data_IF_386130090704
#
_entry.id   IF_386130090704
#
_cell.length_a   1.000
_cell.length_b   1.000
_cell.length_c   1.000
_cell.angle_alpha   90.00
_cell.angle_beta   90.00
_cell.angle_gamma   90.00
#
_symmetry.space_group_name_H-M   'P 1'
#
loop_
_entity.id
_entity.type
_entity.pdbx_description
1 polymer ?
#
# COMPACT_ATOMS: atom_id res chain seq x y z
N UNK A 1 -5.56 -0.06 -10.58
CA UNK A 1 -4.30 -0.03 -10.66
C UNK A 1 -2.97 -0.34 -11.71
N UNK A 2 -2.38 0.88 -11.87
CA UNK A 2 -1.18 1.35 -12.61
C UNK A 2 -1.46 2.64 -12.89
N UNK A 3 -0.18 3.12 -12.35
CA UNK A 3 0.36 4.73 -12.34
C UNK A 3 0.29 4.52 -13.85
N UNK A 4 -0.85 5.52 -14.97
CA UNK A 4 -1.02 4.81 -16.24
C UNK A 4 -0.62 6.71 -16.58
N UNK A 5 0.67 7.14 -16.42
CA UNK A 5 1.13 8.48 -17.17
C UNK A 5 0.60 8.91 -18.73
N UNK A 6 1.24 10.28 -19.34
CA UNK A 6 0.26 10.22 -20.28
C UNK A 6 1.58 10.48 -21.51
N UNK A 7 0.83 10.69 -22.60
CA UNK A 7 0.20 11.45 -23.26
C UNK A 7 0.86 11.85 -24.90
N UNK A 8 -0.46 12.30 -25.35
CA UNK A 8 -0.75 13.41 -26.91
C UNK A 8 -0.47 12.62 -28.13
N UNK A 9 -1.46 13.05 -28.97
CA UNK A 9 -1.72 12.63 -30.03
C UNK A 9 -0.76 12.99 -30.93
N UNK A 10 0.23 12.18 -32.03
CA UNK A 10 1.42 13.36 -32.74
C UNK A 10 0.72 12.90 -34.21
N UNK A 11 1.35 13.63 -34.96
CA UNK A 11 0.81 14.28 -36.56
C UNK A 11 1.71 13.38 -37.54
N UNK A 12 2.90 12.99 -37.31
CA UNK A 12 3.50 12.13 -38.02
C UNK A 12 4.20 10.78 -38.47
N UNK A 13 4.31 10.07 -39.15
CA UNK A 13 4.61 9.02 -39.32
C UNK A 13 6.40 8.22 -38.77
N UNK A 14 6.88 9.44 -38.64
CA UNK A 14 8.31 9.19 -38.62
C UNK A 14 9.19 8.90 -37.59
N UNK A 15 8.69 9.12 -36.14
CA UNK A 15 8.77 9.16 -34.86
C UNK A 15 8.87 7.28 -34.18
N UNK A 16 7.55 6.92 -35.27
CA UNK A 16 7.61 5.24 -34.60
C UNK A 16 8.63 4.13 -33.93
N UNK A 17 9.74 4.98 -34.68
CA UNK A 17 10.68 3.78 -34.55
C UNK A 17 12.25 3.36 -33.64
N UNK A 18 11.96 4.91 -32.69
CA UNK A 18 13.15 4.95 -31.41
C UNK A 18 11.97 5.85 -29.94
N UNK A 19 11.47 4.93 -29.71
CA UNK A 19 11.02 4.76 -28.35
C UNK A 19 9.80 3.88 -27.99
N UNK A 20 9.82 2.37 -26.97
CA UNK A 20 8.94 1.31 -26.83
C UNK A 20 8.12 2.50 -25.52
N UNK A 21 6.69 3.16 -26.09
CA UNK A 21 5.88 3.32 -25.35
C UNK A 21 5.10 2.56 -25.31
N UNK A 22 4.82 2.43 -23.92
CA UNK A 22 3.88 1.83 -23.05
C UNK A 22 2.36 2.23 -23.84
N UNK A 23 1.34 1.27 -24.29
CA UNK A 23 0.29 1.57 -24.56
C UNK A 23 -0.74 1.79 -23.56
N UNK A 24 -1.65 2.65 -23.84
CA UNK A 24 -2.74 2.96 -23.09
C UNK A 24 -3.70 1.90 -22.64
N UNK A 25 -4.02 1.16 -21.73
CA UNK A 25 -4.89 -0.28 -21.30
C UNK A 25 -5.84 0.26 -22.10
N UNK A 26 -6.78 -0.70 -22.32
CA UNK A 26 -7.77 -1.11 -22.93
C UNK A 26 -9.31 -0.72 -21.88
N UNK A 27 -9.69 0.75 -22.00
CA UNK A 27 -10.85 0.56 -21.09
C UNK A 27 -12.35 0.64 -21.83
N UNK A 28 -12.49 -0.37 -23.03
CA UNK A 28 -13.41 -0.64 -23.53
C UNK A 28 -14.08 -1.76 -22.62
N UNK A 29 -15.56 -1.98 -22.44
CA UNK A 29 -15.84 -3.37 -21.96
C UNK A 29 -15.67 -4.39 -22.17
N UNK A 30 -14.43 -5.06 -21.27
CA UNK A 30 -14.02 -6.34 -21.25
C UNK A 30 -15.17 -7.41 -21.45
N UNK A 31 -14.43 -8.55 -22.27
CA UNK A 31 -15.38 -9.11 -22.94
C UNK A 31 -15.85 -11.02 -21.84
N UNK A 32 -15.59 -10.22 -21.10
CA UNK A 32 -15.47 -11.26 -19.53
C UNK A 32 -15.89 -10.85 -17.95
N UNK A 33 -17.14 -11.60 -17.65
CA UNK A 33 -17.41 -10.70 -16.12
C UNK A 33 -16.50 -11.38 -15.00
N UNK A 34 -16.44 -10.58 -14.09
CA UNK A 34 -15.73 -11.13 -12.74
C UNK A 34 -15.77 -12.86 -12.28
N UNK A 35 -17.29 -12.74 -12.48
CA UNK A 35 -17.52 -14.54 -12.61
C UNK A 35 -16.98 -15.10 -13.21
N UNK A 36 -16.75 -15.14 -14.66
CA UNK A 36 -16.09 -15.81 -15.19
C UNK A 36 -14.31 -16.12 -14.96
N UNK A 37 -13.89 -14.80 -14.59
CA UNK A 37 -12.41 -14.91 -13.91
C UNK A 37 -12.30 -15.62 -13.05
N UNK A 38 -13.78 -15.71 -11.80
CA UNK A 38 -13.47 -17.15 -10.56
C UNK A 38 -13.86 -17.84 -10.96
N UNK A 39 -14.72 -18.63 -11.91
CA UNK A 39 -14.48 -19.85 -12.89
C UNK A 39 -13.11 -20.53 -13.14
N UNK A 40 -12.24 -19.50 -13.63
CA UNK A 40 -10.89 -20.05 -13.67
C UNK A 40 -9.64 -20.75 -12.93
N UNK A 41 -10.19 -19.69 -11.65
CA UNK A 41 -9.15 -19.81 -10.76
C UNK A 41 -9.82 -21.38 -9.65
N UNK A 42 -8.97 -22.20 -9.76
CA UNK A 42 -9.35 -23.57 -8.98
C UNK A 42 -10.03 -23.80 -7.26
N UNK A 43 -10.74 -23.86 -6.65
CA UNK A 43 -11.56 -23.51 -5.51
C UNK A 43 -11.00 -23.92 -4.49
N UNK A 44 -9.65 -24.66 -4.40
CA UNK A 44 -9.25 -25.00 -3.34
C UNK A 44 -7.89 -23.93 -2.94
N UNK A 45 -8.29 -22.71 -4.08
CA UNK A 45 -6.95 -21.86 -4.04
C UNK A 45 -7.72 -20.59 -2.72
N UNK A 46 -8.88 -21.06 -2.28
CA UNK A 46 -9.74 -20.25 -1.77
C UNK A 46 -9.94 -20.79 -0.37
N UNK A 47 -9.09 -21.91 -0.26
CA UNK A 47 -9.25 -22.65 1.12
C UNK A 47 -8.02 -21.94 1.70
N UNK A 48 -8.55 -21.84 3.38
CA UNK A 48 -7.57 -20.91 4.45
C UNK A 48 -7.11 -22.18 5.02
N UNK A 49 -5.93 -22.39 5.56
CA UNK A 49 -5.30 -23.42 5.96
C UNK A 49 -4.50 -22.23 7.76
N UNK A 50 -5.38 -22.54 8.68
CA UNK A 50 -5.20 -21.83 9.90
C UNK A 50 -3.42 -22.12 10.17
N UNK A 51 -3.09 -23.10 10.03
CA UNK A 51 -2.21 -24.01 10.59
C UNK A 51 -0.71 -23.25 9.61
N UNK A 52 -0.84 -23.02 8.37
CA UNK A 52 -0.21 -22.31 7.22
C UNK A 52 -0.19 -20.95 7.23
N UNK A 53 -1.36 -20.33 7.55
CA UNK A 53 -1.28 -18.95 8.13
C UNK A 53 -0.50 -18.41 9.13
N UNK A 54 -0.48 -19.22 10.40
CA UNK A 54 0.24 -19.01 11.48
C UNK A 54 1.52 -19.35 11.15
N UNK A 55 1.68 -19.91 10.03
CA UNK A 55 3.03 -20.50 10.04
C UNK A 55 4.13 -19.26 9.51
N UNK A 56 3.71 -18.56 8.30
CA UNK A 56 4.23 -17.39 7.68
C UNK A 56 4.16 -16.21 8.99
N UNK A 57 3.17 -15.94 10.06
CA UNK A 57 3.34 -15.33 10.96
C UNK A 57 4.11 -15.59 11.71
N UNK A 58 4.44 -17.02 12.40
CA UNK A 58 5.46 -17.03 13.44
C UNK A 58 6.85 -17.04 12.50
N UNK A 59 7.37 -16.87 10.96
CA UNK A 59 8.20 -16.79 9.97
C UNK A 59 8.50 -15.33 10.05
N UNK A 60 7.47 -14.53 10.18
CA UNK A 60 7.83 -13.11 10.32
C UNK A 60 8.48 -12.24 11.43
N UNK A 61 7.99 -13.24 13.08
CA UNK A 61 8.19 -12.62 13.96
C UNK A 61 9.81 -13.62 14.68
N UNK A 62 9.75 -14.24 13.96
CA UNK A 62 11.24 -14.83 14.13
C UNK A 62 12.29 -13.92 13.22
N UNK A 63 11.79 -13.98 12.67
CA UNK A 63 12.86 -12.77 11.35
C UNK A 63 12.85 -11.33 12.22
N UNK A 64 11.68 -10.72 12.79
CA UNK A 64 12.03 -9.48 13.57
C UNK A 64 12.35 -9.59 14.91
N UNK A 65 13.06 -11.05 15.71
CA UNK A 65 13.30 -10.79 17.03
C UNK A 65 15.30 -11.03 16.26
N UNK A 66 14.94 -12.19 14.96
CA UNK A 66 16.85 -12.22 14.76
C UNK A 66 17.48 -10.99 14.35
N UNK A 67 16.59 -10.43 13.38
CA UNK A 67 17.25 -9.30 12.91
C UNK A 67 17.45 -7.54 14.32
N UNK A 68 16.49 -8.12 15.14
CA UNK A 68 16.69 -6.86 16.14
C UNK A 68 17.77 -7.86 17.09
N UNK A 69 17.83 -8.68 17.38
CA UNK A 69 19.38 -9.53 18.39
C UNK A 69 20.59 -9.17 17.09
N UNK A 70 20.17 -9.50 16.33
CA UNK A 70 21.95 -9.09 15.25
C UNK A 70 22.34 -7.61 15.68
N UNK A 71 21.12 -6.85 15.40
CA UNK A 71 21.20 -5.22 15.45
C UNK A 71 21.94 -4.81 16.85
N UNK A 72 21.17 -5.39 17.75
CA UNK A 72 21.11 -5.01 19.30
C UNK A 72 23.13 -5.45 19.77
N UNK A 73 23.27 -6.87 19.23
CA UNK A 73 24.46 -7.52 19.34
C UNK A 73 26.09 -7.05 18.71
N UNK A 74 25.69 -6.90 17.51
CA UNK A 74 26.84 -6.38 16.60
C UNK A 74 26.56 -5.31 15.93
N UNK A 75 26.03 -4.55 15.87
CA UNK A 75 25.91 -2.69 15.36
C UNK A 75 26.41 -1.76 16.17
N UNK A 76 26.50 -2.14 17.47
CA UNK A 76 27.17 -1.29 18.36
C UNK A 76 28.28 -1.09 18.20
N UNK A 77 29.25 -2.48 17.96
CA UNK A 77 30.47 -2.91 18.25
C UNK A 77 31.39 -2.37 16.51
N UNK A 78 30.63 -2.11 15.60
CA UNK A 78 31.15 -1.44 14.48
C UNK A 78 31.81 -0.19 14.58
N UNK A 79 33.09 -0.31 14.21
CA UNK A 79 34.15 0.86 14.18
C UNK A 79 33.91 2.01 13.25
N UNK A 80 33.60 3.68 13.82
CA UNK A 80 33.44 4.55 12.62
C UNK A 80 33.88 4.20 11.37
N UNK A 81 33.64 4.65 10.42
CA UNK A 81 31.94 4.86 10.40
C UNK A 81 31.04 4.10 9.78
N UNK A 82 31.31 3.12 10.45
CA UNK A 82 30.63 1.80 9.66
C UNK A 82 29.33 1.60 10.27
N UNK A 83 28.51 1.67 11.52
CA UNK A 83 28.23 1.47 12.18
C UNK A 83 26.62 2.81 11.99
N UNK A 84 26.88 4.22 11.76
CA UNK A 84 26.45 5.00 11.28
C UNK A 84 25.62 4.62 9.89
N UNK A 85 26.37 3.71 8.98
CA UNK A 85 26.03 3.09 8.27
C UNK A 85 24.64 2.17 7.87
N UNK A 86 25.61 1.34 9.48
CA UNK A 86 24.57 0.04 9.53
C UNK A 86 23.29 0.21 9.80
N UNK A 87 23.08 1.21 10.59
CA UNK A 87 21.87 1.55 11.60
C UNK A 87 20.66 1.98 10.65
N UNK A 88 21.06 2.98 9.17
CA UNK A 88 19.57 2.85 8.30
C UNK A 88 19.61 1.68 7.67
N UNK A 89 20.42 0.64 7.06
CA UNK A 89 20.49 -0.54 6.45
C UNK A 89 20.00 -1.36 7.33
N UNK A 90 19.84 -1.76 8.37
CA UNK A 90 18.62 -2.26 9.26
C UNK A 90 17.88 -1.56 9.75
N UNK A 91 17.49 -0.44 9.77
CA UNK A 91 16.16 0.00 9.89
C UNK A 91 15.29 -0.10 8.54
N UNK A 92 16.10 -0.07 7.38
CA UNK A 92 15.35 -0.62 6.23
C UNK A 92 14.79 -2.05 5.96
N UNK A 93 15.99 -2.82 6.40
CA UNK A 93 15.51 -4.24 6.55
C UNK A 93 14.66 -4.83 7.16
N UNK A 94 14.76 -4.35 8.72
CA UNK A 94 13.71 -4.17 9.66
C UNK A 94 11.73 -4.34 9.35
N UNK A 95 12.14 -3.06 9.01
CA UNK A 95 11.09 -2.30 8.06
C UNK A 95 10.51 -3.12 7.07
N UNK A 96 11.17 -3.62 6.36
CA UNK A 96 10.37 -4.64 5.47
C UNK A 96 9.96 -5.82 6.36
N UNK A 97 10.46 -6.00 6.84
CA UNK A 97 9.80 -7.65 7.80
C UNK A 97 8.38 -7.14 8.22
N UNK A 98 8.46 -6.00 9.41
CA UNK A 98 7.61 -5.42 9.50
C UNK A 98 6.26 -5.16 8.61
N UNK A 99 6.81 -4.87 7.75
CA UNK A 99 5.73 -4.97 6.48
C UNK A 99 5.12 -5.97 6.08
N UNK A 100 5.66 -7.04 6.21
CA UNK A 100 5.27 -8.46 6.14
C UNK A 100 4.02 -8.75 7.17
N UNK A 101 4.78 -8.20 8.59
CA UNK A 101 3.42 -8.38 9.65
C UNK A 101 2.31 -7.68 9.42
N UNK A 102 2.28 -6.22 8.83
CA UNK A 102 1.39 -5.67 8.35
C UNK A 102 0.61 -6.11 7.80
N UNK A 103 0.80 -6.86 6.76
CA UNK A 103 0.50 -7.73 5.32
C UNK A 103 -0.25 -8.67 5.78
N UNK A 104 -0.02 -9.46 6.83
CA UNK A 104 -0.79 -10.82 7.92
C UNK A 104 -1.81 -10.24 8.63
N UNK A 105 -1.56 -9.06 8.97
CA UNK A 105 -3.28 -8.07 9.41
C UNK A 105 -3.75 -7.81 8.16
N UNK A 106 -3.50 -7.06 7.59
CA UNK A 106 -4.16 -6.25 5.59
C UNK A 106 -5.21 -7.86 6.13
N UNK A 107 -4.21 -8.61 5.68
CA UNK A 107 -5.25 -10.42 4.96
C UNK A 107 -6.14 -11.11 5.47
N UNK A 108 -5.80 -10.69 7.35
CA UNK A 108 -7.36 -10.60 8.35
C UNK A 108 -8.24 -10.01 8.15
N UNK A 109 -8.10 -8.42 7.66
CA UNK A 109 -8.96 -7.64 7.08
C UNK A 109 -9.77 -7.99 6.05
N UNK A 110 -9.49 -8.87 4.97
CA UNK A 110 -10.56 -9.44 4.14
C UNK A 110 -10.72 -10.72 4.30
N UNK A 111 -10.35 -11.43 5.44
CA UNK A 111 -10.84 -12.46 5.74
C UNK A 111 -10.23 -13.55 4.87
N UNK A 112 -8.78 -13.26 4.96
CA UNK A 112 -7.90 -14.35 4.04
C UNK A 112 -6.80 -14.98 4.81
N UNK A 113 -6.71 -14.73 5.88
CA UNK A 113 -6.03 -15.60 6.71
C UNK A 113 -6.22 -16.64 7.70
N UNK A 114 -7.77 -16.69 8.18
CA UNK A 114 -8.45 -18.30 8.32
C UNK A 114 -9.84 -17.91 7.95
N UNK A 115 -10.56 -19.15 8.18
CA UNK A 115 -12.17 -19.23 7.84
C UNK A 115 -12.48 -18.59 9.43
N UNK A 116 -12.23 -18.17 10.23
CA UNK A 116 -12.47 -18.02 11.16
C UNK A 116 -12.86 -16.24 11.56
N UNK A 117 -13.63 -15.60 11.36
CA UNK A 117 -13.87 -13.51 11.24
C UNK A 117 -12.95 -13.34 12.97
N UNK A 118 -13.44 -14.35 13.92
CA UNK A 118 -12.83 -14.06 15.18
C UNK A 118 -11.29 -13.90 15.16
N UNK A 119 -10.84 -15.09 14.56
CA UNK A 119 -9.47 -15.19 14.89
C UNK A 119 -8.77 -14.02 13.70
N UNK A 120 -9.02 -13.69 12.89
CA UNK A 120 -8.73 -12.58 12.23
C UNK A 120 -8.55 -11.36 12.61
N UNK A 121 -9.95 -11.51 12.88
CA UNK A 121 -9.63 -9.87 13.75
C UNK A 121 -9.44 -9.85 14.93
N UNK A 122 -8.83 -10.75 15.81
CA UNK A 122 -7.78 -10.69 16.94
C UNK A 122 -6.25 -10.37 16.59
N UNK A 123 -5.90 -11.45 15.64
CA UNK A 123 -4.82 -11.25 15.24
C UNK A 123 -4.43 -10.30 14.44
N UNK A 124 -5.49 -9.61 13.85
CA UNK A 124 -5.49 -7.87 12.95
C UNK A 124 -5.29 -7.08 13.80
N UNK A 125 -6.20 -7.33 14.75
CA UNK A 125 -6.10 -5.96 16.11
C UNK A 125 -5.09 -5.80 16.88
N UNK A 126 -4.53 -7.48 17.53
CA UNK A 126 -2.94 -7.33 18.09
C UNK A 126 -1.83 -6.63 17.42
N UNK A 127 -1.93 -6.99 15.65
CA UNK A 127 -0.71 -6.51 14.98
C UNK A 127 -0.50 -5.09 14.74
N UNK A 128 -1.56 -4.95 13.57
CA UNK A 128 -1.63 -3.27 13.03
C UNK A 128 -1.97 -2.37 14.77
N UNK A 129 -2.11 -2.72 15.68
CA UNK A 129 -1.96 -2.02 16.53
C UNK A 129 -0.95 -1.43 17.39
N UNK A 130 0.46 -2.71 17.65
CA UNK A 130 1.77 -3.04 17.34
C UNK A 130 2.38 -1.90 16.93
N UNK A 131 1.85 -1.80 15.16
CA UNK A 131 2.52 -1.20 14.14
C UNK A 131 1.33 -0.04 14.02
N UNK A 132 1.02 0.49 14.72
CA UNK A 132 0.42 2.20 15.10
C UNK A 132 -0.82 1.73 14.09
N UNK A 133 -1.11 0.87 13.52
CA UNK A 133 -2.38 1.32 12.56
C UNK A 133 -3.54 0.79 13.18
N UNK A 134 -5.12 1.81 13.51
CA UNK A 134 -6.08 1.38 13.96
C UNK A 134 -6.81 0.20 13.38
N UNK A 135 -6.99 -1.22 13.45
CA UNK A 135 -7.38 -2.18 12.24
C UNK A 135 -8.76 -2.03 12.32
N UNK A 136 -9.33 -1.94 12.76
CA UNK A 136 -10.86 -2.23 12.27
C UNK A 136 -11.11 -0.56 11.22
N UNK A 137 -10.86 0.67 11.84
CA UNK A 137 -10.87 1.35 11.25
C UNK A 137 -10.21 1.61 9.73
N UNK A 138 -9.13 1.03 10.01
CA UNK A 138 -8.47 0.60 8.90
C UNK A 138 -8.90 -0.43 7.69
N UNK A 139 -9.73 -1.50 8.06
CA UNK A 139 -9.97 -2.85 7.60
C UNK A 139 -11.39 -1.88 7.00
N UNK A 140 -12.18 -1.28 7.76
CA UNK A 140 -13.50 -0.74 6.91
C UNK A 140 -13.21 0.06 6.04
N UNK A 141 -12.38 1.22 5.89
CA UNK A 141 -12.40 2.23 5.00
C UNK A 141 -11.08 1.65 3.91
N UNK A 142 -10.67 0.67 4.25
CA UNK A 142 -9.97 -0.20 2.88
C UNK A 142 -10.25 -1.55 2.17
N UNK A 143 -11.82 -1.76 2.94
CA UNK A 143 -12.67 -2.61 2.28
C UNK A 143 -13.64 -1.40 1.17
N UNK A 144 -13.83 -0.24 1.54
CA UNK A 144 -14.28 0.69 0.54
C UNK A 144 -13.32 0.82 -0.66
N UNK A 145 -11.94 1.24 -0.36
CA UNK A 145 -11.01 1.21 -1.18
C UNK A 145 -11.06 -0.12 -2.41
N UNK A 146 -11.09 -1.01 -2.24
CA UNK A 146 -11.25 -2.11 -2.67
C UNK A 146 -12.91 -2.75 -3.27
N UNK A 147 -13.57 -2.21 -2.98
CA UNK A 147 -14.71 -2.04 -4.01
C UNK A 147 -14.83 -0.92 -4.78
N UNK A 148 -13.77 0.07 -4.72
CA UNK A 148 -13.84 1.45 -5.63
C UNK A 148 -12.87 1.77 -5.92
N UNK A 149 -11.32 0.68 -6.22
CA UNK A 149 -10.60 0.76 -6.51
C UNK A 149 -10.49 1.43 -7.79
N UNK A 150 -9.42 2.48 -7.93
CA UNK A 150 -9.02 3.72 -8.97
C UNK A 150 -10.14 4.32 -9.71
N UNK A 151 -11.55 4.17 -8.62
CA UNK A 151 -12.73 5.36 -8.49
C UNK A 151 -12.15 7.08 -8.14
N UNK A 152 -11.93 7.91 -8.71
CA UNK A 152 -12.01 9.43 -8.41
C UNK A 152 -12.73 10.28 -7.27
N UNK A 153 -13.92 9.08 -7.19
CA UNK A 153 -15.25 9.84 -6.58
C UNK A 153 -15.34 8.56 -5.33
N UNK A 154 -15.19 7.44 -5.53
CA UNK A 154 -15.12 6.68 -4.30
C UNK A 154 -14.34 5.94 -3.76
N UNK A 155 -12.91 6.14 -4.38
CA UNK A 155 -12.00 5.32 -3.92
C UNK A 155 -11.25 6.17 -2.55
N UNK A 156 -11.03 5.05 -1.05
CA UNK A 156 -10.99 5.67 -0.01
C UNK A 156 -9.00 6.42 0.15
N UNK A 157 -8.10 5.86 -0.93
CA UNK A 157 -6.83 6.01 0.02
C UNK A 157 -5.95 6.42 -1.29
N UNK A 158 -6.32 6.14 -2.48
CA UNK A 158 -5.24 6.24 -3.74
C UNK A 158 -6.18 7.41 -4.68
N UNK A 159 -6.49 8.28 -4.22
CA UNK A 159 -7.35 9.43 -4.96
C UNK A 159 -6.27 10.16 -5.75
N UNK A 160 -6.17 10.17 -7.00
CA UNK A 160 -5.40 11.20 -7.93
C UNK A 160 -5.71 12.65 -7.40
N UNK A 161 -5.00 13.43 -8.01
CA UNK A 161 -5.44 14.96 -7.59
C UNK A 161 -5.58 15.11 -9.23
N UNK A 162 -6.93 16.02 -8.97
CA UNK A 162 -7.46 17.10 -10.41
C UNK A 162 -6.34 18.12 -10.45
N UNK A 163 -6.12 18.67 -11.91
CA UNK A 163 -5.43 19.66 -12.03
C UNK A 163 -6.48 21.25 -11.27
N UNK A 164 -7.15 21.04 -11.22
CA UNK A 164 -7.65 22.08 -10.63
C UNK A 164 -7.66 22.43 -8.74
N UNK A 165 -7.30 21.24 -8.32
CA UNK A 165 -6.78 21.19 -6.97
C UNK A 165 -5.54 21.21 -6.68
N UNK A 166 -4.75 21.03 -7.53
CA UNK A 166 -3.31 21.44 -7.39
C UNK A 166 -2.94 22.49 -6.58
N UNK A 167 -1.87 22.60 -5.90
CA UNK A 167 -1.88 24.10 -5.04
C UNK A 167 -0.94 24.92 -5.65
N UNK A 168 -0.66 25.73 -5.55
CA UNK A 168 -0.04 26.72 -6.37
C UNK A 168 1.89 26.84 -6.09
N UNK A 169 2.09 26.18 -4.71
CA UNK A 169 3.28 25.94 -4.82
C UNK A 169 3.80 24.26 -5.71
N UNK A 170 2.70 23.72 -6.41
CA UNK A 170 2.95 22.51 -6.78
C UNK A 170 4.20 23.06 -7.89
N UNK A 171 3.77 24.23 -8.97
CA UNK A 171 4.87 23.90 -10.16
C UNK A 171 6.12 24.25 -9.89
N UNK A 172 6.44 24.95 -8.45
CA UNK A 172 7.62 24.95 -7.29
C UNK A 172 8.55 23.97 -7.70
N UNK A 173 7.70 23.22 -7.06
CA UNK A 173 8.21 21.78 -6.29
C UNK A 173 8.13 20.45 -7.46
N UNK A 174 7.91 21.00 -8.84
CA UNK A 174 7.76 20.01 -9.84
C UNK A 174 9.12 20.12 -10.44
N UNK A 175 10.33 20.28 -9.23
CA UNK A 175 11.52 19.58 -10.18
C UNK A 175 12.47 18.55 -9.31
N UNK A 176 13.63 18.29 -9.96
CA UNK A 176 14.33 16.97 -9.47
C UNK A 176 14.12 17.21 -7.05
N UNK A 177 14.43 18.42 -6.89
CA UNK A 177 14.61 18.11 -5.65
C UNK A 177 13.56 17.99 -5.07
N UNK A 178 12.59 18.85 -5.64
CA UNK A 178 11.18 18.92 -5.06
C UNK A 178 10.42 17.61 -5.53
N UNK A 179 10.44 16.56 -6.03
CA UNK A 179 10.37 15.44 -6.19
C UNK A 179 11.26 14.10 -5.14
N UNK A 180 12.19 14.37 -4.73
CA UNK A 180 13.12 13.64 -3.75
C UNK A 180 12.43 14.25 -2.43
N UNK A 181 12.29 15.22 -2.19
CA UNK A 181 11.35 15.50 -0.94
C UNK A 181 9.96 15.46 -0.92
N UNK A 182 9.17 15.38 -1.70
CA UNK A 182 7.84 14.68 -2.27
C UNK A 182 7.89 13.23 -1.67
N UNK A 183 8.35 12.73 -2.36
CA UNK A 183 8.86 11.05 -2.08
C UNK A 183 9.32 10.79 -0.65
N UNK A 184 10.24 11.40 -0.39
CA UNK A 184 10.71 11.33 1.29
C UNK A 184 9.14 11.29 1.79
N UNK A 185 9.04 12.45 2.16
CA UNK A 185 7.65 13.05 2.84
C UNK A 185 6.57 11.98 2.74
N UNK A 186 6.15 11.43 1.42
CA UNK A 186 5.00 10.33 1.21
C UNK A 186 5.76 9.16 1.57
N UNK A 187 6.45 8.47 1.76
CA UNK A 187 7.37 7.59 2.19
C UNK A 187 7.58 7.05 3.75
N UNK A 188 7.74 8.61 4.48
CA UNK A 188 8.31 8.70 6.33
C UNK A 188 6.89 9.08 7.11
N UNK A 189 6.41 10.17 6.11
CA UNK A 189 4.94 10.69 7.10
C UNK A 189 3.67 10.63 6.28
N UNK A 190 3.80 10.32 4.55
CA UNK A 190 2.63 9.86 4.23
C UNK A 190 1.19 9.02 5.27
N UNK A 191 1.60 7.88 5.57
CA UNK A 191 1.09 7.27 6.39
C UNK A 191 0.06 7.61 7.30
N UNK A 192 0.96 8.38 8.07
CA UNK A 192 0.52 9.14 9.98
C UNK A 192 -0.42 10.13 9.08
N UNK A 193 -0.22 11.12 8.10
CA UNK A 193 -0.59 11.64 7.32
C UNK A 193 -2.23 11.51 7.06
N UNK A 194 -2.12 10.22 6.17
CA UNK A 194 -3.14 9.77 5.70
C UNK A 194 -4.06 9.21 6.85
N UNK A 195 -3.65 8.28 8.07
CA UNK A 195 -4.27 7.94 9.28
C UNK A 195 -5.04 9.32 10.39
N UNK A 196 -4.33 10.79 10.55
CA UNK A 196 -4.62 11.40 10.65
C UNK A 196 -5.69 12.28 10.27
N UNK A 197 -5.30 12.65 9.08
CA UNK A 197 -5.93 14.27 8.18
C UNK A 197 -6.20 13.62 7.03
N UNK A 198 -6.34 11.77 6.31
CA UNK A 198 -7.08 11.63 5.12
C UNK A 198 -6.85 12.54 4.01
N UNK A 199 -4.70 12.60 3.79
CA UNK A 199 -4.17 13.64 3.03
C UNK A 199 -4.00 12.99 1.72
N UNK A 200 -3.97 11.50 1.43
CA UNK A 200 -4.33 10.96 -0.14
C UNK A 200 -5.71 10.32 -0.49
N UNK A 201 -6.67 10.66 0.90
CA UNK A 201 -7.61 9.87 0.55
C UNK A 201 -8.88 10.59 -0.36
N UNK A 202 -10.12 10.11 -0.24
CA UNK A 202 -11.57 10.64 -0.57
C UNK A 202 -11.83 12.08 0.33
N UNK A 203 -12.43 13.20 -0.65
CA UNK A 203 -12.43 14.43 0.06
C UNK A 203 -13.99 14.28 0.15
N UNK A 204 -14.21 14.42 2.17
CA UNK A 204 -15.56 14.52 2.49
C UNK A 204 -16.03 16.41 2.62
N UNK A 205 -17.23 16.36 2.77
CA UNK A 205 -17.75 17.40 4.01
C UNK A 205 -17.31 18.11 4.86
N UNK A 206 -17.01 17.49 5.78
CA UNK A 206 -16.38 17.28 7.15
C UNK A 206 -14.95 16.65 7.38
N UNK A 207 -14.16 16.78 8.68
CA UNK A 207 -13.01 16.45 8.93
C UNK A 207 -12.98 14.86 9.32
N UNK A 208 -12.01 14.07 7.77
CA UNK A 208 -11.70 13.16 7.90
C UNK A 208 -10.77 12.13 8.71
N UNK A 209 -11.13 11.19 9.42
CA UNK A 209 -9.84 10.71 10.21
C UNK A 209 -10.21 9.20 10.61
N UNK A 210 -9.06 8.69 10.39
CA UNK A 210 -9.41 7.42 10.84
C UNK A 210 -9.59 6.58 12.57
N UNK A 211 -9.08 8.01 13.19
CA UNK A 211 -9.26 7.41 14.50
C UNK A 211 -10.68 8.24 14.77
N UNK A 212 -11.46 9.37 14.33
CA UNK A 212 -13.05 9.77 14.63
C UNK A 212 -13.58 8.54 14.65
N UNK A 213 -14.23 8.21 15.50
CA UNK A 213 -15.68 6.99 15.20
C UNK A 213 -17.09 7.92 14.44
N UNK A 214 -16.72 8.75 14.69
CA UNK A 214 -17.79 9.91 14.08
C UNK A 214 -17.72 10.77 12.65
N UNK A 215 -16.49 9.82 12.34
CA UNK A 215 -15.97 11.24 11.07
C UNK A 215 -16.82 10.68 9.89
N UNK A 216 -16.46 11.01 8.49
CA UNK A 216 -17.74 11.00 7.54
C UNK A 216 -17.04 9.60 6.62
N UNK A 217 -15.74 8.87 7.04
CA UNK A 217 -15.73 7.65 6.60
C UNK A 217 -16.45 6.29 6.75
N UNK A 218 -16.81 6.77 7.99
CA UNK A 218 -17.32 5.35 8.85
C UNK A 218 -19.37 5.31 9.58
N UNK A 219 -20.03 4.51 9.43
CA UNK A 219 -21.08 4.43 10.00
C UNK A 219 -21.42 3.86 10.79
N UNK A 220 -22.69 4.14 11.45
CA UNK A 220 -23.01 4.29 12.76
C UNK A 220 -22.63 2.92 13.42
N UNK A 221 -22.79 1.65 12.54
CA UNK A 221 -22.72 0.13 12.91
C UNK A 221 -20.73 -0.12 13.28
N UNK A 222 -20.38 1.10 12.57
CA UNK A 222 -18.85 0.73 12.85
C UNK A 222 -18.29 1.29 13.92
N UNK A 223 -18.79 2.45 14.55
CA UNK A 223 -18.33 2.83 15.65
C UNK A 223 -17.48 2.53 16.70
N UNK A 224 -18.12 1.60 17.33
CA UNK A 224 -17.67 0.70 18.54
C UNK A 224 -16.29 0.09 18.01
N UNK A 225 -15.95 -0.83 17.05
CA UNK A 225 -14.70 -0.76 16.96
C UNK A 225 -13.65 0.15 16.32
N UNK A 226 -14.16 1.25 15.97
CA UNK A 226 -13.04 2.53 15.42
C UNK A 226 -12.67 2.77 17.35
N UNK A 227 -13.57 2.67 17.97
CA UNK A 227 -13.16 3.11 19.73
C UNK A 227 -12.25 2.21 20.51
N UNK A 228 -12.41 0.65 19.63
CA UNK A 228 -11.39 -0.42 20.10
C UNK A 228 -10.31 -0.13 19.89
N UNK A 229 -10.17 0.48 18.27
CA UNK A 229 -8.92 0.33 17.58
C UNK A 229 -8.09 1.16 18.07
N UNK A 230 -8.91 2.54 18.27
CA UNK A 230 -8.12 3.66 19.18
C UNK A 230 -7.58 3.49 20.24
N UNK A 231 -7.85 2.16 21.25
CA UNK A 231 -7.57 2.03 22.40
C UNK A 231 -6.68 1.39 22.15
N UNK A 232 -6.44 0.10 21.24
CA UNK A 232 -5.60 -0.52 20.67
C UNK A 232 -4.11 0.39 20.69
N UNK A 233 -4.62 1.47 19.58
CA UNK A 233 -3.43 2.19 19.35
C UNK A 233 -3.22 3.24 20.18
N UNK A 234 -3.43 3.41 21.04
CA UNK A 234 -2.94 4.15 22.87
C UNK A 234 -2.33 2.80 23.02
N UNK A 235 -2.82 2.13 23.46
CA UNK A 235 -2.34 1.36 24.37
C UNK A 235 -0.26 0.96 23.80
N UNK A 236 -0.66 0.67 22.61
CA UNK A 236 0.61 0.13 21.67
C UNK A 236 1.52 1.40 22.23
N UNK A 237 1.15 2.66 22.01
CA UNK A 237 1.44 4.16 21.85
C UNK A 237 2.60 4.30 23.18
N UNK A 238 1.55 3.88 23.94
CA UNK A 238 1.98 4.04 25.72
C UNK A 238 3.19 2.48 26.07
N UNK A 239 2.69 2.05 25.85
CA UNK A 239 4.04 0.62 25.49
C UNK A 239 5.19 1.27 25.09
N UNK A 240 5.19 1.58 23.69
CA UNK A 240 6.72 2.20 23.04
C UNK A 240 7.23 3.04 23.90
N UNK A 241 5.91 4.15 24.12
CA UNK A 241 6.38 5.48 25.05
C UNK A 241 7.08 4.98 26.73
N UNK A 242 6.99 3.73 27.04
CA UNK A 242 7.63 3.34 28.26
C UNK A 242 8.59 2.79 27.69
N UNK A 243 9.04 2.08 26.72
CA UNK A 243 10.44 1.50 26.22
C UNK A 243 11.51 2.09 25.78
N UNK A 244 10.94 3.75 25.43
CA UNK A 244 11.85 4.61 25.06
C UNK A 244 12.23 5.48 26.18
N UNK A 245 11.01 5.26 27.23
CA UNK A 245 11.83 5.88 28.81
C UNK A 245 12.88 5.14 29.46
N UNK A 246 12.54 3.72 29.25
CA UNK A 246 13.55 3.02 29.86
C UNK A 246 14.66 2.96 29.48
N UNK A 247 15.10 3.00 27.92
CA UNK A 247 16.48 3.11 26.95
C UNK A 247 16.67 4.00 26.63
N UNK A 248 16.14 4.91 26.65
CA UNK A 248 16.52 6.25 26.09
C UNK A 248 16.45 6.76 24.71
N UNK A 249 16.44 7.90 24.57
CA UNK A 249 15.93 8.42 23.05
C UNK A 249 17.22 7.67 21.87
N UNK A 250 18.15 7.66 22.14
CA UNK A 250 19.56 7.23 21.56
C UNK A 250 19.03 5.65 21.21
N UNK A 251 18.70 5.06 22.16
CA UNK A 251 18.06 3.52 22.32
C UNK A 251 17.03 3.55 20.64
N UNK A 252 15.89 4.46 21.48
CA UNK A 252 14.72 4.29 20.29
C UNK A 252 15.49 4.70 18.65
N UNK A 253 15.99 6.01 18.47
CA UNK A 253 16.64 6.45 17.43
C UNK A 253 17.26 5.17 16.71
N UNK A 254 17.95 4.60 16.99
CA UNK A 254 18.73 3.45 16.78
C UNK A 254 17.93 1.90 17.06
N UNK A 255 17.19 1.59 17.61
CA UNK A 255 16.27 0.51 17.35
C UNK A 255 14.92 0.46 16.80
N UNK A 256 14.61 1.62 16.59
CA UNK A 256 13.19 1.29 16.36
C UNK A 256 11.95 2.09 15.48
N UNK A 257 12.33 3.32 14.84
CA UNK A 257 11.93 3.88 14.04
C UNK A 257 12.49 4.92 12.62
N UNK A 258 12.91 3.99 11.57
CA UNK A 258 13.10 3.92 10.67
C UNK A 258 11.95 3.62 10.08
N UNK A 259 10.52 3.78 9.90
CA UNK A 259 8.96 3.59 9.61
C UNK A 259 9.64 3.50 8.13
N UNK A 260 10.49 3.64 7.51
CA UNK A 260 11.25 3.51 6.22
C UNK A 260 10.44 1.62 5.82
N UNK A 261 9.22 2.17 4.99
CA UNK A 261 9.11 1.26 4.39
C UNK A 261 9.72 1.39 2.96
N UNK A 262 10.44 0.58 2.77
CA UNK A 262 11.36 0.48 1.58
C UNK A 262 11.03 -0.86 1.25
N UNK A 263 10.53 -1.07 -0.01
CA UNK A 263 9.88 -1.96 -1.33
C UNK A 263 10.80 -3.29 -1.26
N UNK A 264 11.63 -3.35 -0.53
CA UNK A 264 12.81 -4.53 -1.24
C UNK A 264 12.76 -5.95 -1.38
N UNK A 265 11.53 -6.33 -1.09
CA UNK A 265 11.56 -8.03 -0.60
C UNK A 265 10.38 -8.51 -0.77
N UNK A 266 9.80 -8.33 -2.80
CA UNK A 266 8.36 -9.08 -2.52
C UNK A 266 8.17 -10.58 -2.03
N UNK A 267 9.04 -11.22 -1.27
CA UNK A 267 8.57 -12.59 -0.73
C UNK A 267 8.28 -12.33 0.59
N UNK A 268 8.98 -11.01 1.32
CA UNK A 268 8.62 -10.66 2.49
C UNK A 268 7.41 -9.84 3.04
N UNK A 269 6.88 -9.56 1.50
CA UNK A 269 5.55 -9.11 1.51
C UNK A 269 4.66 -9.78 1.07
N UNK A 270 4.99 -11.15 1.11
CA UNK A 270 3.75 -12.16 0.86
C UNK A 270 3.38 -12.01 -0.64
N UNK A 271 4.33 -11.48 -1.66
CA UNK A 271 3.49 -11.61 -3.06
C UNK A 271 2.28 -10.38 -3.48
N UNK A 272 1.84 -10.02 -2.42
CA UNK A 272 0.59 -8.64 -2.59
C UNK A 272 1.30 -7.78 -3.82
N UNK A 273 2.61 -7.31 -3.95
CA UNK A 273 2.60 -6.21 -5.00
C UNK A 273 2.77 -6.68 -6.33
N UNK A 274 3.29 -8.44 -6.30
CA UNK A 274 2.89 -8.97 -7.86
C UNK A 274 1.35 -9.23 -8.15
N UNK A 275 0.75 -10.26 -6.98
CA UNK A 275 -0.34 -10.25 -6.82
C UNK A 275 -1.68 -9.26 -7.13
N UNK A 276 -0.94 -8.37 -7.21
CA UNK A 276 -1.90 -6.95 -6.57
C UNK A 276 -3.36 -6.82 -7.26
N UNK A 277 -3.55 -7.33 -8.86
CA UNK A 277 -4.50 -7.11 -9.09
C UNK A 277 -5.56 -8.41 -9.27
N UNK A 278 -4.84 -9.53 -8.82
CA UNK A 278 -5.72 -10.66 -8.26
C UNK A 278 -6.32 -10.42 -6.75
N UNK A 279 -5.61 -9.98 -6.30
CA UNK A 279 -5.91 -9.67 -4.95
C UNK A 279 -6.96 -8.58 -4.79
N UNK A 280 -7.17 -7.27 -5.42
CA UNK A 280 -8.48 -6.93 -5.73
C UNK A 280 -9.53 -7.01 -6.59
N UNK A 281 -9.22 -8.07 -7.27
CA UNK A 281 -10.63 -9.05 -7.55
C UNK A 281 -11.36 -9.71 -6.62
N UNK A 282 -10.52 -10.59 -6.04
CA UNK A 282 -10.42 -11.53 -5.18
C UNK A 282 -9.67 -11.66 -3.72
N UNK A 283 -9.46 -10.20 -2.77
CA UNK A 283 -8.89 -10.20 -1.72
C UNK A 283 -9.24 -11.42 -0.75
N UNK A 284 -10.04 -12.08 -0.86
CA UNK A 284 -10.34 -13.28 0.15
C UNK A 284 -9.50 -14.72 0.04
N UNK A 285 -8.65 -14.54 -1.30
CA UNK A 285 -7.63 -15.01 -1.36
C UNK A 285 -6.33 -15.33 -0.49
N UNK A 286 -5.96 -16.78 -0.10
CA UNK A 286 -5.11 -16.39 1.13
C UNK A 286 -3.47 -16.23 -0.21
N UNK A 287 -2.65 -14.91 0.20
CA UNK A 287 -1.28 -14.65 -0.27
C UNK A 287 -0.70 -15.82 -1.10
N UNK A 288 -0.47 -16.69 -0.08
CA UNK A 288 -0.02 -18.54 -0.41
C UNK A 288 -0.47 -18.85 -1.65
N UNK A 289 -1.70 -18.65 -2.29
CA UNK A 289 -2.23 -18.88 -3.49
C UNK A 289 -2.30 -18.26 -4.58
N UNK A 290 -2.22 -16.83 -4.33
CA UNK A 290 -1.97 -15.67 -4.95
C UNK A 290 -1.32 -15.74 -6.43
N UNK A 291 -0.34 -16.20 -6.49
CA UNK A 291 0.66 -16.20 -7.09
C UNK A 291 0.15 -17.04 -8.07
N UNK A 292 -0.30 -18.26 -7.94
CA UNK A 292 -1.26 -19.35 -8.60
C UNK A 292 -2.30 -18.72 -8.89
N UNK A 293 -2.65 -18.43 -8.35
CA UNK A 293 -4.32 -17.48 -8.91
C UNK A 293 -4.00 -16.98 -10.05
N UNK A 294 -3.05 -15.87 -9.91
CA UNK A 294 -2.36 -14.75 -10.34
C UNK A 294 -2.39 -15.48 -11.81
N UNK A 295 -1.79 -16.47 -11.82
CA UNK A 295 -1.17 -17.45 -13.07
C UNK A 295 -2.18 -18.32 -13.96
N UNK A 296 -3.15 -18.14 -13.12
CA UNK A 296 -4.98 -18.97 -13.53
C UNK A 296 -5.41 -17.57 -14.70
N UNK A 297 -5.44 -16.52 -13.94
CA UNK A 297 -6.29 -15.46 -14.77
C UNK A 297 -5.55 -14.64 -15.69
N UNK A 298 -4.39 -14.54 -16.16
CA UNK A 298 -3.48 -14.05 -16.88
C UNK A 298 -3.88 -14.38 -18.23
N UNK A 299 -4.09 -15.51 -18.82
CA UNK A 299 -4.92 -15.48 -20.45
C UNK A 299 -5.89 -15.09 -20.28
N UNK A 300 -6.89 -15.12 -19.66
CA UNK A 300 -8.49 -14.75 -19.60
C UNK A 300 -8.63 -13.63 -19.44
N UNK A 301 -7.18 -12.77 -18.54
CA UNK A 301 -7.49 -11.17 -18.82
C UNK A 301 -6.74 -10.71 -19.85
N UNK A 302 -5.87 -11.44 -20.33
CA UNK A 302 -5.28 -10.68 -22.10
C UNK A 302 -4.79 -9.45 -22.14
N UNK A 303 -4.87 -8.40 -22.80
CA UNK A 303 -4.55 -6.84 -22.83
C UNK A 303 -5.28 -6.30 -21.55
N UNK A 304 -6.15 -6.55 -20.92
CA UNK A 304 -6.23 -6.15 -20.07
C UNK A 304 -5.01 -5.84 -18.87
N UNK A 305 -4.87 -7.42 -18.89
CA UNK A 305 -3.54 -7.92 -17.66
C UNK A 305 -2.18 -6.73 -17.95
N UNK A 306 -1.60 -5.72 -17.15
CA UNK A 306 -0.65 -5.08 -17.84
C UNK A 306 0.37 -5.36 -16.63
N UNK A 307 2.14 -5.62 -16.81
CA UNK A 307 2.92 -5.96 -16.40
C UNK A 307 4.00 -5.04 -16.54
N UNK A 308 4.63 -4.14 -15.42
CA UNK A 308 5.73 -3.29 -15.93
C UNK A 308 6.67 -4.05 -15.07
N UNK A 309 7.49 -4.24 -15.50
CA UNK A 309 9.27 -4.97 -15.46
C UNK A 309 9.84 -3.54 -15.07
N UNK A 310 9.84 -2.60 -15.05
CA UNK A 310 10.87 -1.55 -14.57
C UNK A 310 11.64 -2.05 -13.24
N UNK A 311 12.77 -1.76 -13.21
CA UNK A 311 13.30 -1.67 -11.70
C UNK A 311 12.51 -0.67 -10.78
N UNK A 312 12.12 -0.83 -9.47
CA UNK A 312 11.41 -0.48 -8.98
C UNK A 312 11.87 1.58 -8.76
N UNK A 313 13.15 1.23 -9.15
CA UNK A 313 13.61 2.88 -8.35
C UNK A 313 13.58 3.70 -9.68
N UNK A 314 13.34 3.14 -11.05
CA UNK A 314 13.18 3.92 -12.11
C UNK A 314 11.66 3.94 -12.16
N UNK A 315 10.71 2.86 -11.78
CA UNK A 315 9.23 3.17 -12.04
C UNK A 315 9.06 4.04 -10.88
N UNK A 316 9.73 4.17 -9.73
CA UNK A 316 9.40 5.31 -8.54
C UNK A 316 9.44 6.94 -9.67
N UNK A 317 10.67 6.83 -9.88
CA UNK A 317 10.87 8.39 -10.76
C UNK A 317 10.64 8.18 -11.65
N UNK A 318 9.85 7.98 -12.50
CA UNK A 318 9.03 7.94 -13.88
C UNK A 318 8.22 8.12 -13.48
N UNK A 319 7.20 7.43 -12.54
CA UNK A 319 5.71 7.99 -11.94
C UNK A 319 5.63 9.01 -10.81
N UNK A 320 6.95 9.57 -10.55
CA UNK A 320 6.97 10.73 -9.99
C UNK A 320 7.03 12.28 -11.03
N UNK A 321 7.54 11.36 -12.21
CA UNK A 321 7.41 12.94 -13.23
C UNK A 321 6.04 12.75 -14.17
N UNK A 322 5.91 11.45 -14.55
CA UNK A 322 4.66 11.65 -15.66
C UNK A 322 3.41 11.78 -15.03
N UNK A 323 3.00 11.20 -13.54
CA UNK A 323 1.95 11.18 -12.96
C UNK A 323 2.08 12.14 -11.98
N UNK A 324 1.84 13.27 -12.15
CA UNK A 324 1.18 14.93 -11.73
C UNK A 324 0.01 14.95 -11.14
N UNK A 325 -0.90 15.14 -11.88
CA UNK A 325 -2.40 15.33 -11.55
C UNK A 325 -3.48 14.21 -12.67
N UNK A 326 -4.08 14.35 -12.87
CA UNK A 326 -5.42 13.43 -13.92
C UNK A 326 -6.34 14.77 -14.27
N UNK A 327 -6.92 14.16 -15.10
CA UNK A 327 -7.88 15.28 -16.24
C UNK A 327 -8.57 14.15 -17.18
N UNK A 328 -9.94 14.96 -17.33
CA UNK A 328 -10.51 13.78 -18.20
C UNK A 328 -9.83 13.22 -19.64
N UNK A 329 -9.95 12.78 -20.27
CA UNK A 329 -9.65 12.27 -21.64
C UNK A 329 -10.80 12.79 -22.51
N UNK A 330 -10.08 13.72 -23.22
CA UNK A 330 -11.13 14.63 -24.17
C UNK A 330 -11.39 13.96 -25.46
N UNK A 331 -11.21 13.03 -25.75
CA UNK A 331 -11.66 12.07 -26.22
C UNK A 331 -12.62 11.05 -26.48
N UNK A 332 -13.28 10.82 -24.86
CA UNK A 332 -14.03 10.04 -24.31
C UNK A 332 -15.21 11.10 -23.83
N UNK A 333 -16.30 11.28 -25.39
CA UNK A 333 -17.50 11.69 -24.97
C UNK A 333 -18.09 10.95 -23.74
N UNK A 334 -18.61 11.34 -22.63
CA UNK A 334 -19.38 11.03 -21.88
C UNK A 334 -18.71 10.04 -20.63
N UNK A 335 -17.90 9.06 -21.05
CA UNK A 335 -17.31 7.88 -20.32
C UNK A 335 -16.60 8.31 -19.04
N UNK A 336 -16.35 9.71 -17.96
CA UNK A 336 -15.83 9.57 -17.10
C UNK A 336 -14.13 9.35 -16.61
N UNK A 337 -14.07 8.96 -17.52
CA UNK A 337 -12.09 8.76 -17.30
C UNK A 337 -11.37 9.68 -17.63
N UNK A 338 -10.46 9.77 -16.75
CA UNK A 338 -9.34 10.07 -16.12
C UNK A 338 -7.83 10.05 -16.62
N UNK A 339 -7.00 10.03 -17.37
CA UNK A 339 -5.56 9.92 -17.14
C UNK A 339 -4.69 11.13 -16.62
N UNK A 340 -3.40 10.68 -16.20
CA UNK A 340 -2.97 11.15 -15.24
C UNK A 340 -2.31 12.35 -16.68
N UNK A 341 -1.61 13.59 -16.28
CA UNK A 341 -0.67 13.98 -16.77
C UNK A 341 0.17 14.87 -16.53
N UNK A 342 1.35 15.38 -16.84
CA UNK A 342 2.85 15.83 -16.32
C UNK A 342 3.12 17.51 -16.85
N UNK A 343 2.06 17.81 -17.15
CA UNK A 343 2.24 19.65 -18.30
C UNK A 343 1.60 20.23 -17.08
N UNK A 344 2.29 20.61 -15.99
CA UNK A 344 1.96 22.06 -14.93
C UNK A 344 1.78 22.95 -15.27
#
# INVERSE_FOLDING_TARGET
MGSCGNMSNPTTKTEQKKINHLQRVSFSKPPFTIGDIKKVIPPHYFQRSLIRSFSYLVQDLILVTLFYYIATTYLCFLPYPYYYLAWPIYWIIQGCVFTGIWMIGHECGHHAFSDYQLVNDVIGFIFHSVLLTPYFSWKYSHRRHHSNTSSIEHDEVYVPRLKSKLRWFSNYLNNPLGRVLALSCTLTLGWPLYLVFNASGKSYCRYASHYDPHGPIFNDRERLQIYISNVGVIASAYVLYRIVFAQGLAWFGSSTYGRQRLWCLNKVFHNITDTHVLHHLFSTIPHYHAMEATKAIKPLLGEYYQFDGTPIYEAIWRDSKECIYVEKDEGSTGKGIFWYKNKL
#
